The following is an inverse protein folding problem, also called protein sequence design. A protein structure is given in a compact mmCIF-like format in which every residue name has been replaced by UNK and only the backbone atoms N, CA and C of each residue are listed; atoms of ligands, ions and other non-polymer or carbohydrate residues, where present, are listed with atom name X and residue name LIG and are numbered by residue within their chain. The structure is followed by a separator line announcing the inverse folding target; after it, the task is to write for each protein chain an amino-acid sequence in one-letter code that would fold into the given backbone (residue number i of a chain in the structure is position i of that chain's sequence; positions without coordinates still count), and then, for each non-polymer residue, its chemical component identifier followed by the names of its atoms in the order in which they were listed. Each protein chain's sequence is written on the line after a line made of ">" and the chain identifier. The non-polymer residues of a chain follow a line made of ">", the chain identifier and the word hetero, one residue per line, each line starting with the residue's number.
data_IF_639189583216
#
_entry.id   IF_639189583216
#
_cell.length_a   1.000
_cell.length_b   1.000
_cell.length_c   1.000
_cell.angle_alpha   90.00
_cell.angle_beta   90.00
_cell.angle_gamma   90.00
#
_symmetry.space_group_name_H-M   'P 1'
#
loop_
_entity.id
_entity.type
_entity.pdbx_description
1 polymer ?
#
# COMPACT_ATOMS: atom_id res chain seq x y z
N UNK A 1 4.30 -41.62 -26.19
CA UNK A 1 4.85 -41.18 -25.16
C UNK A 1 5.02 -39.36 -25.29
N UNK A 2 3.49 -39.20 -24.36
CA UNK A 2 3.05 -39.01 -22.89
C UNK A 2 3.01 -37.68 -22.95
N UNK A 3 1.82 -37.06 -22.90
CA UNK A 3 1.99 -35.74 -22.30
C UNK A 3 2.08 -35.79 -20.44
N UNK A 4 3.38 -34.93 -20.62
CA UNK A 4 3.60 -34.37 -19.01
C UNK A 4 2.61 -33.45 -19.44
N UNK A 5 1.30 -33.69 -18.29
CA UNK A 5 0.23 -33.09 -17.77
C UNK A 5 1.15 -32.58 -16.49
N UNK A 6 2.04 -31.67 -16.49
CA UNK A 6 2.80 -30.63 -15.31
C UNK A 6 1.03 -30.36 -14.38
N UNK A 7 0.93 -30.90 -13.26
CA UNK A 7 -0.15 -30.58 -12.55
C UNK A 7 0.56 -29.19 -11.38
N UNK A 8 -0.14 -28.19 -11.43
CA UNK A 8 0.63 -27.26 -10.31
C UNK A 8 0.07 -27.26 -9.72
N UNK A 9 0.60 -26.34 -8.75
CA UNK A 9 0.00 -26.95 -7.17
C UNK A 9 -0.96 -26.96 -6.42
N UNK A 10 -1.31 -28.17 -6.23
CA UNK A 10 -2.43 -28.90 -5.41
C UNK A 10 -2.78 -27.72 -4.86
N UNK A 11 -4.51 -27.32 -5.17
CA UNK A 11 -4.83 -26.32 -4.35
C UNK A 11 -5.29 -26.59 -2.83
N UNK A 12 -4.25 -26.94 -2.16
CA UNK A 12 -4.14 -27.03 -0.53
C UNK A 12 -5.91 -26.09 -0.69
N UNK A 13 -6.74 -26.63 0.47
CA UNK A 13 -7.49 -25.78 1.15
C UNK A 13 -7.67 -24.66 1.66
N UNK A 14 -7.72 -23.46 0.84
CA UNK A 14 -7.30 -22.37 1.45
C UNK A 14 -8.55 -21.80 2.34
N UNK A 15 -8.26 -21.96 3.94
CA UNK A 15 -8.98 -21.71 4.73
C UNK A 15 -10.10 -20.45 4.86
N UNK A 16 -11.03 -20.55 5.05
CA UNK A 16 -12.45 -19.51 4.34
C UNK A 16 -11.85 -18.37 5.22
N UNK A 17 -11.96 -17.19 4.58
CA UNK A 17 -11.58 -15.81 5.36
C UNK A 17 -12.81 -15.72 5.88
N UNK A 18 -13.97 -15.36 5.69
CA UNK A 18 -15.55 -15.48 6.16
C UNK A 18 -16.29 -16.78 6.27
N UNK A 19 -16.62 -17.21 7.78
CA UNK A 19 -17.24 -18.18 8.05
C UNK A 19 -19.16 -18.32 8.75
N UNK A 20 -20.39 -18.70 8.15
CA UNK A 20 -20.71 -18.55 8.15
C UNK A 20 -21.69 -19.36 9.48
N UNK A 21 -21.47 -19.10 11.11
CA UNK A 21 -21.87 -20.16 11.70
C UNK A 21 -23.15 -20.00 12.71
N UNK A 22 -24.02 -19.28 12.13
CA UNK A 22 -25.59 -19.41 12.24
C UNK A 22 -26.55 -20.22 11.25
N UNK A 23 -26.95 -21.02 11.29
CA UNK A 23 -27.37 -21.81 10.59
C UNK A 23 -28.62 -21.05 9.53
N UNK A 24 -29.48 -20.58 10.59
CA UNK A 24 -30.41 -19.61 10.61
C UNK A 24 -30.65 -18.19 9.63
N UNK A 25 -29.38 -17.81 9.37
CA UNK A 25 -28.98 -16.20 8.96
C UNK A 25 -29.93 -16.25 7.67
N UNK A 26 -30.39 -15.57 7.22
CA UNK A 26 -31.09 -14.90 5.78
C UNK A 26 -30.34 -14.69 4.84
N UNK A 27 -30.55 -15.04 3.37
CA UNK A 27 -29.79 -14.66 2.30
C UNK A 27 -29.35 -13.47 2.43
N UNK A 28 -30.42 -11.85 2.81
CA UNK A 28 -29.99 -10.98 2.91
C UNK A 28 -29.19 -10.45 4.31
N UNK A 29 -29.07 -11.04 5.03
CA UNK A 29 -28.05 -10.80 6.39
C UNK A 29 -26.70 -11.14 5.70
N UNK A 30 -26.76 -12.52 5.04
CA UNK A 30 -25.28 -12.90 4.24
C UNK A 30 -24.88 -11.38 3.24
N UNK A 31 -25.55 -11.67 2.66
CA UNK A 31 -25.32 -10.52 1.68
C UNK A 31 -25.13 -8.78 2.11
N UNK A 32 -25.67 -8.78 3.49
CA UNK A 32 -24.81 -7.54 3.61
C UNK A 32 -24.22 -7.69 4.68
N UNK A 33 -23.44 -8.71 5.51
CA UNK A 33 -22.16 -8.12 5.84
C UNK A 33 -21.62 -8.69 4.93
N UNK A 34 -21.41 -9.25 3.98
CA UNK A 34 -20.15 -9.72 2.97
C UNK A 34 -20.09 -7.77 1.70
N UNK A 35 -21.31 -7.52 1.72
CA UNK A 35 -21.18 -6.02 1.03
C UNK A 35 -20.32 -5.12 2.23
N UNK A 36 -20.93 -5.22 3.49
CA UNK A 36 -19.57 -3.91 4.28
C UNK A 36 -18.50 -4.68 4.44
N UNK A 37 -17.79 -5.92 4.40
CA UNK A 37 -16.56 -6.48 4.45
C UNK A 37 -15.90 -6.61 3.15
N UNK A 38 -16.75 -6.35 1.74
CA UNK A 38 -16.33 -5.90 0.11
C UNK A 38 -16.09 -4.65 0.77
N UNK A 39 -16.97 -3.43 0.77
CA UNK A 39 -16.19 -2.14 1.31
C UNK A 39 -14.91 -1.82 1.75
N UNK A 40 -15.22 -2.70 2.99
CA UNK A 40 -13.55 -2.05 3.83
C UNK A 40 -12.72 -2.67 2.90
N UNK A 41 -12.69 -4.24 2.22
CA UNK A 41 -11.08 -4.47 2.00
C UNK A 41 -10.71 -3.76 0.04
N UNK A 42 -11.96 -3.21 -0.19
CA UNK A 42 -11.54 -2.70 -1.83
C UNK A 42 -11.57 -1.11 -2.00
N UNK A 43 -10.38 -1.03 -1.23
CA UNK A 43 -10.33 0.33 -1.23
C UNK A 43 -8.60 0.64 -2.34
N UNK A 44 -8.55 1.30 -3.60
CA UNK A 44 -7.31 1.52 -4.34
C UNK A 44 -6.32 1.90 -3.42
N UNK A 45 -5.23 1.28 -3.76
CA UNK A 45 -4.02 1.70 -2.99
C UNK A 45 -3.91 2.95 -2.85
N UNK A 46 -3.79 3.90 -1.43
CA UNK A 46 -3.88 5.20 -1.32
C UNK A 46 -2.80 5.37 -2.26
N UNK A 47 -3.51 6.86 -3.31
CA UNK A 47 -2.17 7.10 -4.24
C UNK A 47 -1.21 7.77 -3.39
N UNK A 48 0.15 7.60 -3.92
CA UNK A 48 1.60 7.89 -3.57
C UNK A 48 2.07 9.03 -2.49
N UNK A 49 1.69 9.13 -1.23
CA UNK A 49 1.65 11.17 -0.62
C UNK A 49 2.65 11.84 -1.02
N UNK A 50 2.29 12.16 -1.74
CA UNK A 50 3.38 13.52 -1.71
C UNK A 50 3.80 14.23 -0.68
N UNK A 51 5.05 13.63 -0.53
CA UNK A 51 5.87 14.26 0.83
C UNK A 51 6.16 15.85 0.47
N UNK A 52 5.03 16.79 1.38
CA UNK A 52 5.38 18.62 1.44
C UNK A 52 6.59 18.68 1.59
N UNK A 53 7.16 20.23 0.79
CA UNK A 53 8.68 20.33 0.49
C UNK A 53 9.43 20.54 1.43
N UNK A 54 7.94 21.07 2.47
CA UNK A 54 8.81 21.47 3.74
C UNK A 54 9.18 20.63 5.08
N UNK A 55 8.84 19.09 4.86
CA UNK A 55 9.00 18.21 5.07
C UNK A 55 9.96 17.19 5.01
N UNK A 56 10.67 17.81 3.59
CA UNK A 56 11.79 17.14 2.87
C UNK A 56 13.37 17.03 3.85
N UNK A 57 14.12 16.13 4.40
CA UNK A 57 14.88 15.80 5.28
C UNK A 57 15.95 16.77 5.25
N UNK A 58 16.35 16.73 3.75
CA UNK A 58 17.58 17.89 3.11
C UNK A 58 17.48 19.39 4.08
N UNK A 59 15.97 19.56 4.04
CA UNK A 59 15.78 21.07 4.85
C UNK A 59 15.77 20.76 6.39
N UNK A 60 15.78 20.08 7.16
CA UNK A 60 15.52 19.09 8.53
C UNK A 60 17.12 19.48 9.17
N UNK A 61 18.20 19.60 8.17
CA UNK A 61 19.75 19.48 8.81
C UNK A 61 20.43 21.15 7.95
N UNK A 62 20.71 22.10 8.42
CA UNK A 62 21.39 22.73 7.96
C UNK A 62 22.72 22.39 7.24
N UNK A 63 23.12 22.42 6.02
CA UNK A 63 24.25 21.87 5.52
C UNK A 63 25.33 22.61 5.49
N UNK A 64 26.42 22.84 5.44
CA UNK A 64 27.38 23.61 5.78
C UNK A 64 27.95 24.51 4.88
N UNK A 65 27.81 25.46 5.19
CA UNK A 65 28.30 26.62 4.60
C UNK A 65 30.00 26.34 4.37
N UNK A 66 30.13 26.40 3.30
CA UNK A 66 31.75 26.45 2.64
C UNK A 66 32.54 27.87 2.70
N UNK A 67 33.44 28.34 3.31
CA UNK A 67 33.59 29.53 2.31
C UNK A 67 34.56 29.66 1.65
N UNK A 68 34.25 30.64 0.61
CA UNK A 68 35.32 30.91 -0.66
C UNK A 68 34.74 32.21 -1.29
N UNK A 69 35.32 33.08 -2.46
CA UNK A 69 34.58 33.85 -3.61
C UNK A 69 33.74 33.00 -4.07
N UNK A 70 32.55 33.83 -4.05
CA UNK A 70 31.39 34.07 -4.63
C UNK A 70 29.98 32.75 -3.72
N UNK A 71 30.65 32.65 -2.34
CA UNK A 71 29.86 31.16 -1.70
C UNK A 71 28.61 32.20 -1.16
N UNK A 72 28.90 33.24 -0.71
CA UNK A 72 27.89 34.11 -0.23
C UNK A 72 26.42 33.97 -1.23
N UNK A 73 26.46 34.53 -2.47
CA UNK A 73 26.04 34.21 -3.47
C UNK A 73 25.32 33.52 -4.01
N UNK A 74 26.95 31.89 -4.22
CA UNK A 74 25.58 30.65 -3.70
C UNK A 74 24.98 29.83 -2.50
N UNK A 75 24.80 30.21 -1.50
CA UNK A 75 24.16 29.75 -0.69
C UNK A 75 22.23 29.99 -0.70
N UNK A 76 22.03 31.12 -1.43
CA UNK A 76 20.68 31.20 -1.81
C UNK A 76 19.75 30.21 -2.61
N UNK A 77 21.18 29.47 -4.02
CA UNK A 77 20.64 29.18 -4.87
C UNK A 77 20.65 27.78 -4.77
N UNK A 78 19.61 26.37 -5.60
CA UNK A 78 19.35 25.41 -4.97
C UNK A 78 20.57 24.29 -5.26
N UNK A 79 20.90 23.76 -4.84
CA UNK A 79 21.91 22.60 -5.03
C UNK A 79 21.60 21.16 -5.34
#
# INVERSE_FOLDING_TARGET
>A
MSGEQDLGPEQAPARPVLRVVNPDATPEEVAAIVAVVAALGGGEAPAPRRTPEWSRPARGLRQPLTPGPGAWRASALPR
#
